data_IF_907313429454
#
_entry.id   IF_907313429454
#
_cell.length_a   1.000
_cell.length_b   1.000
_cell.length_c   1.000
_cell.angle_alpha   90.00
_cell.angle_beta   90.00
_cell.angle_gamma   90.00
#
_symmetry.space_group_name_H-M   'P 1'
#
loop_
_entity.id
_entity.type
_entity.pdbx_description
1 polymer ?
#
# COMPACT_ATOMS: atom_id res chain seq x y z
N UNK A 1 -27.54 -6.87 7.19
CA UNK A 1 -25.98 -7.14 6.54
C UNK A 1 -25.69 -5.81 5.88
N UNK A 2 -24.83 -5.21 6.76
CA UNK A 2 -24.17 -4.42 6.72
C UNK A 2 -23.05 -4.49 5.27
N UNK A 3 -23.27 -3.80 4.34
CA UNK A 3 -22.47 -3.74 3.15
C UNK A 3 -21.18 -3.21 3.67
N UNK A 4 -19.83 -3.91 3.67
CA UNK A 4 -18.55 -3.74 3.59
C UNK A 4 -18.08 -2.45 2.56
N UNK A 5 -16.59 -1.60 2.63
CA UNK A 5 -16.77 -0.75 1.84
C UNK A 5 -15.66 -1.40 0.87
N UNK A 6 -15.39 -0.83 -0.21
CA UNK A 6 -14.51 -1.34 -1.16
C UNK A 6 -13.56 -1.78 -1.14
N UNK A 7 -12.55 -0.94 -0.54
CA UNK A 7 -11.08 -1.01 -0.14
C UNK A 7 -10.93 -0.74 1.33
N UNK A 8 -10.08 -1.39 2.07
CA UNK A 8 -9.73 -1.95 3.07
C UNK A 8 -8.44 -2.70 2.85
N UNK A 9 -7.46 -2.17 3.69
CA UNK A 9 -5.89 -2.13 3.76
C UNK A 9 -5.69 -2.13 5.29
N UNK A 10 -4.92 -3.05 5.91
CA UNK A 10 -4.29 -3.30 7.34
C UNK A 10 -2.64 -3.49 6.60
N UNK A 11 -2.10 -2.61 6.84
CA UNK A 11 -0.34 -3.06 6.93
C UNK A 11 0.11 -2.86 8.19
N UNK A 12 0.71 -3.82 8.10
CA UNK A 12 1.69 -4.59 9.34
C UNK A 12 2.97 -4.40 9.10
N UNK A 13 3.98 -3.37 10.03
CA UNK A 13 5.32 -3.68 9.73
C UNK A 13 5.96 -4.01 11.00
N UNK A 14 6.62 -5.66 10.85
CA UNK A 14 6.86 -6.06 11.79
C UNK A 14 8.46 -6.48 11.87
N UNK A 15 8.87 -6.78 13.08
CA UNK A 15 10.33 -6.90 13.67
C UNK A 15 10.58 -8.63 14.59
N UNK A 16 11.24 -9.08 14.00
CA UNK A 16 11.46 -10.15 14.54
C UNK A 16 12.92 -10.69 14.67
N UNK A 17 13.17 -11.17 16.03
CA UNK A 17 14.23 -11.58 16.23
C UNK A 17 14.90 -12.96 15.76
N UNK A 18 15.60 -13.10 14.73
CA UNK A 18 16.11 -14.13 14.02
C UNK A 18 17.45 -14.16 13.35
N UNK A 19 17.84 -15.64 12.29
CA UNK A 19 18.98 -14.77 11.41
C UNK A 19 18.44 -14.86 10.26
N UNK A 20 19.27 -14.74 9.76
CA UNK A 20 19.01 -14.14 8.31
C UNK A 20 18.22 -15.47 7.41
N UNK A 21 18.81 -16.26 7.77
CA UNK A 21 18.52 -17.93 7.04
C UNK A 21 17.14 -18.35 7.51
N UNK A 22 16.25 -18.06 8.53
CA UNK A 22 14.97 -18.29 8.84
C UNK A 22 14.00 -17.28 8.12
N UNK A 23 14.45 -16.62 7.39
CA UNK A 23 13.17 -15.07 6.89
C UNK A 23 12.48 -15.78 5.87
N UNK A 24 12.39 -16.85 5.20
CA UNK A 24 11.58 -17.18 4.04
C UNK A 24 10.71 -18.31 5.32
N UNK A 25 10.92 -18.78 6.47
CA UNK A 25 9.71 -19.91 7.14
C UNK A 25 9.48 -18.84 7.63
N UNK A 26 9.68 -17.57 8.42
CA UNK A 26 8.80 -16.94 8.98
C UNK A 26 8.22 -15.94 8.63
N UNK A 27 8.31 -15.97 7.15
CA UNK A 27 7.26 -15.32 6.44
C UNK A 27 6.48 -16.31 5.89
N UNK A 28 6.67 -17.31 5.66
CA UNK A 28 5.46 -18.41 5.20
C UNK A 28 4.35 -18.32 6.98
N UNK A 29 5.00 -18.30 7.99
CA UNK A 29 4.03 -18.41 9.00
C UNK A 29 3.43 -17.08 9.15
N UNK A 30 4.15 -16.10 8.98
CA UNK A 30 3.69 -14.82 9.12
C UNK A 30 2.35 -14.95 8.03
N UNK A 31 2.47 -15.06 6.93
CA UNK A 31 1.20 -15.41 6.05
C UNK A 31 0.04 -16.32 6.03
N UNK A 32 0.81 -17.82 6.59
CA UNK A 32 -0.33 -18.47 7.31
C UNK A 32 -0.76 -18.03 8.41
N UNK A 33 -0.75 -17.09 9.29
CA UNK A 33 -1.36 -16.66 10.38
C UNK A 33 -2.20 -15.86 10.40
N UNK A 34 -2.02 -14.88 9.37
CA UNK A 34 -2.28 -13.54 8.82
C UNK A 34 -3.59 -13.75 7.57
N UNK A 35 -3.45 -15.19 6.96
CA UNK A 35 -4.53 -15.54 6.09
C UNK A 35 -6.10 -16.01 6.50
N UNK A 36 -6.30 -16.22 8.59
CA UNK A 36 -7.82 -16.30 8.89
C UNK A 36 -8.30 -14.60 9.25
N UNK A 37 -7.44 -13.99 8.55
CA UNK A 37 -8.23 -12.53 8.65
C UNK A 37 -8.34 -11.94 7.29
N UNK A 38 -7.93 -12.24 6.63
CA UNK A 38 -7.72 -11.98 5.07
C UNK A 38 -7.11 -12.28 3.88
N UNK A 39 -6.94 -11.49 2.62
CA UNK A 39 -6.08 -12.04 1.60
C UNK A 39 -4.93 -11.25 2.18
N UNK A 40 -3.77 -12.20 2.13
CA UNK A 40 -2.56 -11.51 2.74
C UNK A 40 -1.08 -11.56 1.87
N UNK A 41 -0.59 -10.35 1.77
CA UNK A 41 0.61 -10.64 1.24
C UNK A 41 1.86 -10.45 2.08
N UNK A 42 2.81 -10.88 2.25
CA UNK A 42 3.94 -10.95 2.92
C UNK A 42 5.22 -10.37 2.38
N UNK A 43 6.11 -9.54 2.72
CA UNK A 43 7.14 -8.74 1.95
C UNK A 43 8.49 -9.15 2.67
N UNK A 44 9.43 -9.95 2.76
CA UNK A 44 10.63 -9.70 3.29
C UNK A 44 11.74 -8.68 3.08
N UNK A 45 11.83 -7.24 3.86
CA UNK A 45 12.67 -6.60 3.86
C UNK A 45 14.17 -6.66 4.30
N UNK A 46 14.11 -7.71 5.17
CA UNK A 46 15.40 -8.32 5.34
C UNK A 46 15.87 -7.74 6.63
N UNK A 47 17.34 -7.90 6.87
CA UNK A 47 18.09 -7.05 8.40
C UNK A 47 17.22 -5.90 8.63
N UNK A 48 16.98 -5.58 9.59
CA UNK A 48 16.69 -4.04 10.28
C UNK A 48 17.97 -3.20 10.28
N UNK A 49 17.73 -2.07 9.47
CA UNK A 49 18.99 -1.05 9.83
C UNK A 49 19.69 -0.52 10.67
N UNK A 50 18.65 -0.86 11.45
CA UNK A 50 19.35 -0.15 13.60
C UNK A 50 19.69 -1.03 14.01
N UNK A 51 18.98 -2.67 13.74
CA UNK A 51 19.46 -3.37 14.69
C UNK A 51 20.15 -5.25 13.66
N UNK A 52 21.16 -5.58 13.39
CA UNK A 52 21.32 -6.48 12.66
C UNK A 52 20.85 -7.87 13.60
N UNK A 53 20.65 -8.02 14.38
CA UNK A 53 19.85 -9.37 14.96
C UNK A 53 18.03 -9.19 14.64
N UNK A 54 17.79 -8.08 14.25
CA UNK A 54 16.07 -8.71 13.92
C UNK A 54 16.24 -8.28 12.50
N UNK A 55 15.10 -9.23 11.80
CA UNK A 55 14.41 -9.27 10.64
C UNK A 55 13.26 -7.99 10.23
N UNK A 56 13.09 -7.56 9.11
CA UNK A 56 12.08 -6.78 9.58
C UNK A 56 11.07 -7.22 7.85
N UNK A 57 9.69 -7.60 8.53
CA UNK A 57 8.73 -7.81 7.76
C UNK A 57 8.11 -6.80 7.32
N UNK A 58 7.14 -6.78 6.48
CA UNK A 58 5.96 -5.67 5.79
C UNK A 58 4.82 -7.07 5.39
N UNK A 59 3.24 -6.63 5.85
CA UNK A 59 2.28 -7.54 5.20
C UNK A 59 1.19 -6.71 5.07
N UNK A 60 0.52 -6.96 3.74
CA UNK A 60 -0.70 -5.78 3.29
C UNK A 60 -1.25 -6.90 3.48
N UNK A 61 -2.26 -7.34 4.40
CA UNK A 61 -3.67 -7.69 4.60
C UNK A 61 -5.51 -6.77 4.24
N UNK A 62 -5.48 -7.51 3.38
CA UNK A 62 -7.07 -7.15 2.69
C UNK A 62 -8.04 -7.82 4.12
N UNK A 63 -8.37 -7.05 4.20
CA UNK A 63 -9.65 -8.03 5.76
C UNK A 63 -10.56 -8.50 5.07
N UNK A 64 -11.53 -10.22 5.65
CA UNK A 64 -12.64 -10.25 5.46
C UNK A 64 -13.12 -9.52 6.15
N UNK A 65 -13.41 -8.93 6.58
CA UNK A 65 -14.46 -7.88 7.72
C UNK A 65 -14.04 -6.48 7.76
N UNK A 66 -14.37 -5.64 8.22
CA UNK A 66 -14.15 -4.05 8.81
C UNK A 66 -13.39 -3.75 8.94
N UNK A 67 -11.99 -2.56 8.73
CA UNK A 67 -11.06 -2.87 9.12
C UNK A 67 -10.83 -2.56 10.75
N UNK A 68 -11.75 -2.20 11.44
CA UNK A 68 -11.92 -1.96 12.60
C UNK A 68 -11.48 -3.44 13.34
N UNK A 69 -12.75 -4.10 13.30
CA UNK A 69 -13.24 -4.98 13.49
C UNK A 69 -12.10 -6.67 13.24
N UNK A 70 -11.74 -6.10 12.37
CA UNK A 70 -10.02 -7.10 11.37
C UNK A 70 -9.10 -6.70 12.86
N UNK A 71 -8.71 -5.31 12.76
CA UNK A 71 -7.70 -4.86 13.68
C UNK A 71 -8.15 -5.28 15.29
N UNK A 72 -9.34 -5.12 15.74
CA UNK A 72 -9.57 -5.72 16.86
C UNK A 72 -9.46 -7.16 16.91
N UNK A 73 -9.91 -8.33 15.96
CA UNK A 73 -9.20 -9.55 16.13
C UNK A 73 -8.19 -10.07 16.27
N UNK A 74 -6.99 -8.90 15.46
CA UNK A 74 -5.52 -8.94 15.50
C UNK A 74 -5.24 -8.64 17.05
N UNK A 75 -5.61 -7.77 17.45
CA UNK A 75 -5.89 -7.28 19.29
C UNK A 75 -5.45 -8.37 20.18
N UNK A 76 -6.95 -9.06 19.71
CA UNK A 76 -7.07 -10.29 20.90
C UNK A 76 -6.32 -11.21 20.81
N UNK A 77 -5.01 -11.37 19.66
CA UNK A 77 -4.01 -12.38 19.92
C UNK A 77 -3.06 -12.39 20.78
N UNK A 78 -2.79 -11.06 21.17
CA UNK A 78 -2.68 -10.36 22.31
C UNK A 78 -2.51 -9.06 23.06
N UNK A 79 -3.46 -9.33 23.68
CA UNK A 79 -4.28 -8.41 24.61
C UNK A 79 -3.53 -7.35 25.30
N UNK A 80 -2.30 -8.21 25.73
CA UNK A 80 -1.50 -7.11 27.09
C UNK A 80 -0.27 -6.39 25.70
N UNK A 81 -0.45 -6.75 24.49
CA UNK A 81 1.00 -6.60 23.97
C UNK A 81 1.00 -4.74 23.50
N UNK A 82 -0.77 -4.07 23.71
CA UNK A 82 -0.50 -3.11 23.11
C UNK A 82 0.04 -1.60 23.52
N UNK A 83 0.88 -1.10 23.32
CA UNK A 83 1.53 0.21 23.68
C UNK A 83 1.81 1.38 22.64
N UNK A 84 0.47 2.28 23.20
CA UNK A 84 0.28 3.55 22.31
C UNK A 84 2.21 4.24 22.29
N UNK A 85 2.84 4.21 21.31
CA UNK A 85 3.92 4.81 21.01
C UNK A 85 3.71 6.28 20.05
N UNK A 86 4.49 7.27 20.71
CA UNK A 86 4.66 9.19 20.16
C UNK A 86 4.30 8.65 18.74
N UNK A 87 4.66 7.80 18.16
CA UNK A 87 4.18 7.59 16.59
C UNK A 87 3.07 7.10 16.35
N UNK A 88 2.29 6.30 17.08
CA UNK A 88 1.32 5.85 17.03
C UNK A 88 1.00 4.19 17.18
N UNK A 89 -0.10 3.50 17.01
CA UNK A 89 -0.43 2.52 17.68
C UNK A 89 0.92 1.40 17.46
N UNK A 90 1.61 1.09 17.77
CA UNK A 90 3.02 0.29 18.46
C UNK A 90 2.47 -0.88 18.90
N UNK A 91 2.90 -1.86 18.72
CA UNK A 91 3.01 -3.43 19.62
C UNK A 91 4.53 -3.35 19.74
N UNK A 92 4.63 -3.14 21.20
CA UNK A 92 5.72 -4.29 21.80
C UNK A 92 5.67 -4.75 22.61
N UNK A 93 6.47 -6.35 22.30
CA UNK A 93 6.21 -7.09 23.37
C UNK A 93 7.16 -6.68 25.18
N UNK A 94 6.00 -6.88 26.02
CA UNK A 94 6.57 -6.91 27.34
C UNK A 94 7.12 -7.34 27.57
N UNK A 95 8.21 -8.26 28.04
CA UNK A 95 9.04 -9.10 28.74
C UNK A 95 7.95 -10.54 29.35
N UNK A 96 8.00 -11.58 28.92
CA UNK A 96 6.55 -12.17 29.31
C UNK A 96 5.30 -12.22 28.75
N UNK A 97 4.92 -11.47 27.73
CA UNK A 97 3.38 -11.13 27.24
C UNK A 97 3.00 -12.07 26.17
N UNK A 98 1.91 -12.29 25.93
CA UNK A 98 1.62 -13.45 24.72
C UNK A 98 1.75 -13.10 23.57
N UNK A 99 2.56 -14.43 22.98
CA UNK A 99 3.02 -14.24 21.42
C UNK A 99 2.37 -13.26 20.38
N UNK A 100 2.45 -12.61 19.75
CA UNK A 100 1.86 -11.76 18.74
C UNK A 100 2.65 -12.18 17.62
N UNK A 101 1.78 -12.75 16.27
CA UNK A 101 2.03 -13.64 15.26
C UNK A 101 3.19 -14.82 15.29
N UNK A 102 4.52 -14.27 15.66
CA UNK A 102 5.46 -14.77 15.65
C UNK A 102 6.31 -15.06 17.04
N UNK A 103 6.55 -16.24 17.72
CA UNK A 103 7.26 -16.00 19.26
C UNK A 103 8.09 -15.53 19.55
N UNK A 104 9.09 -14.80 18.45
CA UNK A 104 10.90 -13.86 18.69
C UNK A 104 10.35 -12.60 18.20
N UNK A 105 8.62 -12.15 17.96
CA UNK A 105 8.58 -10.85 17.46
C UNK A 105 8.75 -9.81 18.62
N UNK A 106 9.55 -9.05 17.91
CA UNK A 106 9.81 -7.86 19.20
C UNK A 106 9.13 -6.94 19.53
N UNK A 107 8.64 -6.29 17.92
CA UNK A 107 8.08 -5.25 17.64
C UNK A 107 6.85 -4.95 16.34
N UNK A 108 5.65 -4.61 16.46
CA UNK A 108 4.87 -4.20 15.29
C UNK A 108 4.03 -3.06 15.23
N UNK A 109 4.05 -2.87 14.13
CA UNK A 109 3.10 -1.39 14.48
C UNK A 109 2.09 -1.81 12.94
N UNK A 110 0.85 -1.25 12.66
CA UNK A 110 -0.38 -1.29 12.25
C UNK A 110 -0.21 0.26 12.08
N UNK A 111 -0.88 -0.07 10.68
CA UNK A 111 -1.74 0.95 9.72
C UNK A 111 -2.52 0.83 9.07
N UNK A 112 -3.95 1.67 8.40
CA UNK A 112 -5.12 1.10 8.06
C UNK A 112 -5.65 1.96 7.24
N UNK A 113 -6.48 1.42 6.23
CA UNK A 113 -7.37 2.65 5.30
C UNK A 113 -8.88 1.78 4.91
N UNK A 114 -9.73 2.27 5.17
CA UNK A 114 -11.27 1.77 4.79
C UNK A 114 -11.77 3.14 4.05
N UNK A 115 -12.03 2.75 2.82
CA UNK A 115 -12.94 3.61 1.69
C UNK A 115 -14.05 2.88 1.56
N UNK A 116 -14.72 3.47 0.84
CA UNK A 116 -16.25 2.99 0.15
C UNK A 116 -15.92 2.41 -1.03
N UNK A 117 -15.49 3.26 -1.91
CA UNK A 117 -14.78 3.12 -3.11
C UNK A 117 -13.54 2.54 -3.56
N UNK A 118 -12.87 2.13 -3.81
CA UNK A 118 -11.01 2.17 -4.59
C UNK A 118 -10.65 3.32 -5.13
N UNK A 119 -9.43 3.60 -5.14
CA UNK A 119 -9.02 4.38 -5.94
C UNK A 119 -9.10 4.68 -7.53
N UNK A 120 -9.74 5.28 -8.45
CA UNK A 120 -9.26 5.18 -9.65
C UNK A 120 -8.21 4.63 -10.46
N UNK A 121 -7.14 4.97 -9.42
CA UNK A 121 -5.48 5.08 -10.52
C UNK A 121 -4.84 4.49 -9.37
N UNK A 122 -4.09 3.78 -9.82
CA UNK A 122 -2.71 3.15 -9.02
C UNK A 122 -1.48 3.90 -9.28
N UNK A 123 -0.16 3.39 -8.80
CA UNK A 123 1.14 4.00 -8.86
C UNK A 123 1.80 3.19 -9.88
N UNK A 124 2.12 4.12 -10.74
CA UNK A 124 2.79 3.71 -12.03
C UNK A 124 1.47 4.50 -13.37
N UNK A 125 0.36 4.48 -12.81
CA UNK A 125 -0.57 5.13 -13.92
C UNK A 125 -0.24 5.80 -14.81
N UNK A 126 -0.75 6.91 -15.54
CA UNK A 126 -0.35 7.81 -16.50
C UNK A 126 -2.00 8.60 -16.17
N UNK A 127 -1.64 9.41 -15.96
CA UNK A 127 -3.00 10.86 -15.86
C UNK A 127 -2.58 12.16 -16.05
N UNK A 128 -4.11 12.86 -16.72
CA UNK A 128 -3.76 14.13 -16.64
C UNK A 128 -4.39 15.10 -15.71
N UNK A 129 -3.53 16.04 -15.53
CA UNK A 129 -4.04 16.92 -14.12
C UNK A 129 -4.55 18.19 -15.10
N UNK A 130 -6.43 17.83 -14.50
CA UNK A 130 -7.26 18.58 -14.76
C UNK A 130 -7.01 20.15 -13.86
N UNK A 131 -8.04 21.03 -14.80
CA UNK A 131 -8.00 22.70 -13.98
C UNK A 131 -8.48 22.58 -13.14
N UNK A 132 -7.23 22.58 -11.79
CA UNK A 132 -7.61 22.94 -10.37
C UNK A 132 -6.33 24.23 -10.18
N UNK A 133 -7.20 24.81 -8.97
CA UNK A 133 -6.34 25.58 -7.58
C UNK A 133 -5.00 25.37 -7.85
N UNK A 134 -4.70 24.68 -7.40
CA UNK A 134 -2.93 23.57 -7.24
C UNK A 134 -2.37 23.29 -8.76
N UNK A 135 -3.02 23.18 -9.39
CA UNK A 135 -2.43 23.08 -10.90
C UNK A 135 -2.16 24.45 -11.76
N UNK A 136 -2.98 25.17 -11.52
CA UNK A 136 -2.80 27.01 -12.20
C UNK A 136 -1.44 27.04 -11.06
N UNK A 137 -1.52 27.49 -10.02
CA UNK A 137 -0.52 27.68 -9.16
C UNK A 137 0.74 27.18 -9.41
N UNK A 138 1.21 25.55 -10.24
CA UNK A 138 2.13 25.25 -10.65
C UNK A 138 2.48 25.32 -11.80
N UNK A 139 1.48 25.64 -12.61
CA UNK A 139 1.79 26.16 -14.54
C UNK A 139 1.53 24.63 -14.89
N UNK A 140 0.68 23.58 -14.35
CA UNK A 140 0.52 22.28 -14.85
C UNK A 140 -0.68 21.76 -15.07
N UNK A 141 -1.29 22.90 -15.69
CA UNK A 141 -3.09 22.27 -15.95
C UNK A 141 -2.37 21.77 -17.34
N UNK A 142 -3.64 20.12 -17.60
CA UNK A 142 -3.59 19.22 -18.89
C UNK A 142 -2.11 19.09 -18.93
N UNK A 143 -1.05 19.35 -18.20
CA UNK A 143 0.28 18.17 -17.80
C UNK A 143 -0.44 17.01 -17.81
N UNK A 144 0.38 15.66 -18.03
CA UNK A 144 0.65 14.57 -17.97
C UNK A 144 1.44 14.14 -17.34
N UNK A 145 1.39 13.42 -15.98
CA UNK A 145 1.96 13.31 -14.98
C UNK A 145 1.66 11.37 -14.85
N UNK A 146 2.97 11.00 -13.61
CA UNK A 146 2.65 9.67 -13.35
C UNK A 146 2.29 9.68 -11.71
N UNK A 147 0.97 8.56 -11.49
CA UNK A 147 0.92 8.40 -9.82
C UNK A 147 2.12 8.00 -9.29
N UNK A 148 2.43 8.39 -8.58
CA UNK A 148 3.34 8.01 -7.45
C UNK A 148 3.11 7.75 -6.32
N UNK A 149 1.75 7.82 -6.12
CA UNK A 149 1.01 7.53 -4.57
C UNK A 149 -0.23 8.03 -4.58
N UNK A 150 -0.99 7.39 -3.23
CA UNK A 150 -2.05 7.82 -3.28
C UNK A 150 -2.40 8.05 -1.16
N UNK A 151 -3.54 8.36 -0.92
CA UNK A 151 -4.00 8.53 0.16
C UNK A 151 -5.68 8.27 0.04
N UNK A 152 -5.79 7.27 1.27
CA UNK A 152 -7.25 6.81 1.64
C UNK A 152 -7.69 8.29 1.77
N UNK A 153 -9.17 8.42 1.42
CA UNK A 153 -9.86 9.66 2.11
C UNK A 153 -10.23 9.44 3.36
N UNK A 154 -9.97 10.62 4.30
CA UNK A 154 -10.15 10.71 5.68
C UNK A 154 -11.91 10.73 6.35
N UNK A 155 -12.50 10.55 5.06
CA UNK A 155 -14.04 10.41 5.16
C UNK A 155 -14.77 10.06 4.36
N UNK A 156 -16.05 9.21 4.19
CA UNK A 156 -16.91 8.96 3.19
C UNK A 156 -17.02 9.99 1.94
N UNK A 157 -17.52 10.93 2.15
CA UNK A 157 -17.61 12.41 1.53
C UNK A 157 -16.30 13.01 0.58
N UNK A 158 -15.18 12.49 0.99
CA UNK A 158 -14.05 13.09 0.54
C UNK A 158 -13.65 12.23 -0.45
N UNK A 159 -12.66 12.61 -0.99
CA UNK A 159 -12.41 12.20 -2.54
C UNK A 159 -10.82 11.48 -2.01
N UNK A 160 -10.21 10.64 -2.82
CA UNK A 160 -8.90 9.84 -2.81
C UNK A 160 -7.94 11.22 -3.37
N UNK A 161 -6.80 10.99 -2.40
CA UNK A 161 -5.98 12.30 -2.72
C UNK A 161 -4.60 11.86 -3.46
N UNK A 162 -4.00 11.66 -4.41
CA UNK A 162 -3.22 11.32 -5.21
C UNK A 162 -1.64 12.49 -5.21
N UNK A 163 -0.61 11.86 -5.53
CA UNK A 163 0.64 12.35 -5.28
C UNK A 163 1.00 11.85 -6.59
N UNK A 164 0.91 12.96 -7.61
CA UNK A 164 2.03 12.88 -8.93
C UNK A 164 3.00 13.62 -9.42
N UNK A 165 4.04 13.36 -10.51
CA UNK A 165 4.94 13.32 -11.05
C UNK A 165 4.90 13.95 -12.57
N UNK A 166 4.54 15.12 -12.49
CA UNK A 166 4.01 15.55 -14.00
C UNK A 166 5.75 15.19 -15.02
N UNK A 167 5.83 14.65 -16.13
CA UNK A 167 6.54 14.31 -16.97
C UNK A 167 7.39 15.40 -17.26
N UNK A 168 8.41 15.45 -17.21
CA UNK A 168 9.64 16.37 -17.23
C UNK A 168 9.77 17.41 -16.17
N UNK A 169 8.78 16.81 -14.93
CA UNK A 169 8.98 18.45 -14.20
C UNK A 169 9.92 17.39 -13.00
N UNK A 170 10.11 18.28 -11.97
CA UNK A 170 11.55 17.76 -10.69
C UNK A 170 10.24 18.05 -9.43
N UNK A 171 9.45 18.26 -9.56
CA UNK A 171 8.27 18.94 -8.47
C UNK A 171 6.73 17.65 -8.35
N UNK A 172 6.65 17.35 -7.23
CA UNK A 172 5.65 16.77 -7.11
C UNK A 172 4.15 17.76 -7.18
N UNK A 173 2.82 17.21 -7.17
CA UNK A 173 1.71 17.54 -7.21
C UNK A 173 0.97 17.16 -6.15
N UNK A 174 0.38 17.61 -5.34
CA UNK A 174 -0.73 16.84 -4.48
C UNK A 174 -2.63 16.92 -4.92
N UNK A 175 -3.02 16.03 -5.44
CA UNK A 175 -4.10 16.47 -5.99
C UNK A 175 -5.24 15.64 -5.51
N UNK A 176 -6.67 16.07 -5.52
CA UNK A 176 -7.97 15.01 -5.44
C UNK A 176 -8.33 13.95 -6.54
N UNK A 177 -8.88 12.93 -6.48
CA UNK A 177 -8.98 12.30 -7.29
C UNK A 177 -9.81 12.99 -8.71
N UNK A 178 -11.26 14.01 -8.20
CA UNK A 178 -11.93 14.26 -9.55
C UNK A 178 -11.01 15.62 -10.31
N UNK A 179 -9.69 16.12 -9.62
CA UNK A 179 -8.50 16.63 -10.90
C UNK A 179 -7.71 15.99 -11.25
N UNK A 180 -7.77 14.79 -11.67
CA UNK A 180 -7.26 13.61 -12.75
C UNK A 180 -8.05 13.11 -13.67
N UNK A 181 -7.74 12.56 -14.76
CA UNK A 181 -8.35 12.35 -15.54
C UNK A 181 -7.21 10.67 -16.31
N UNK A 182 -7.76 9.89 -16.95
CA UNK A 182 -6.88 9.34 -17.60
C UNK A 182 -6.45 9.43 -18.69
N UNK A 183 -4.90 9.84 -19.15
CA UNK A 183 -4.87 9.21 -20.38
C UNK A 183 -5.18 8.43 -21.17
N UNK A 184 -6.14 8.82 -21.77
CA UNK A 184 -6.15 7.92 -23.22
C UNK A 184 -5.17 6.93 -24.17
N UNK A 185 -5.40 5.89 -23.91
CA UNK A 185 -3.97 5.60 -24.57
C UNK A 185 -4.20 6.11 -26.37
N UNK A 186 -3.88 6.49 -26.43
CA UNK A 186 -3.36 7.34 -28.22
C UNK A 186 -2.32 6.75 -28.72
N UNK A 187 -2.42 6.63 -30.19
CA UNK A 187 -2.91 4.78 -30.54
C UNK A 187 -1.90 3.82 -30.60
N UNK A 188 -2.02 2.46 -30.39
CA UNK A 188 -0.43 1.89 -31.19
C UNK A 188 -0.50 2.21 -32.57
N UNK A 189 0.79 2.50 -32.66
CA UNK A 189 1.70 3.45 -33.56
C UNK A 189 2.34 2.13 -34.25
N UNK A 190 1.95 1.43 -34.93
CA UNK A 190 2.98 0.84 -36.29
C UNK A 190 2.25 -0.11 -36.95
N UNK A 191 1.46 0.54 -38.25
CA UNK A 191 1.16 0.41 -39.76
C UNK A 191 2.17 0.75 -40.50
N UNK A 192 3.07 0.19 -40.40
CA UNK A 192 4.30 0.88 -41.31
C UNK A 192 5.21 -0.55 -41.34
N UNK A 193 4.68 -1.58 -41.23
CA UNK A 193 5.36 -2.87 -42.39
C UNK A 193 4.75 -2.69 -43.73
N UNK A 194 5.45 -1.92 -44.67
CA UNK A 194 5.45 -1.95 -46.54
C UNK A 194 5.54 -3.76 -46.90
N UNK A 195 4.63 -4.50 -47.27
CA UNK A 195 5.05 -5.68 -47.30
C UNK A 195 6.09 -6.23 -47.97
N UNK A 196 6.95 -6.62 -47.62
CA UNK A 196 8.20 -7.23 -48.48
C UNK A 196 7.66 -8.22 -49.35
N UNK A 197 7.28 -7.80 -50.64
CA UNK A 197 7.41 -8.68 -51.57
C UNK A 197 8.12 -9.47 -52.50
N UNK A 198 8.13 -10.75 -51.57
CA UNK A 198 8.44 -11.77 -51.73
C UNK A 198 8.18 -12.19 -53.14
N UNK A 199 8.65 -11.81 -53.88
CA UNK A 199 7.77 -12.68 -55.32
C UNK A 199 8.70 -12.71 -56.78
N UNK A 200 9.52 -13.52 -56.69
CA UNK A 200 10.49 -14.14 -57.67
C UNK A 200 10.69 -14.42 -59.31
N UNK A 201 12.23 -14.75 -59.54
CA UNK A 201 12.70 -15.56 -59.25
C UNK A 201 14.46 -15.43 -59.05
#
# INVERSE_FOLDING_TARGET
MTVLPEHRRVWCRLLVRAAAQESAQIAAQLTETLSAFGIVEVFEDGPYAKDSTLLEFAADLEPAVGVDDCVASLKDLAPEGWTQTRSGQAWAIAEGAPVFLHPQMDWATLSTEEAECAPLFEVGDLVRVLDCPAARAADLVDAEAEVIGHSCPPSPDMDWNYVVQPVGAASILCVDELDLSPVDELPTARDDLAPVDCAKP
#
